data_IF_964599414462
#
_entry.id   IF_964599414462
#
_cell.length_a   1.000
_cell.length_b   1.000
_cell.length_c   1.000
_cell.angle_alpha   90.00
_cell.angle_beta   90.00
_cell.angle_gamma   90.00
#
_symmetry.space_group_name_H-M   'P 1'
#
loop_
_entity.id
_entity.type
_entity.pdbx_description
1 polymer ?
#
# COMPACT_ATOMS: atom_id res chain seq x y z
N UNK A 1 -3.63 11.37 8.57
CA UNK A 1 -4.58 11.19 9.92
C UNK A 1 -3.54 10.57 11.08
N UNK A 2 -3.55 11.23 12.57
CA UNK A 2 -2.75 10.94 13.40
C UNK A 2 -3.54 9.74 14.24
N UNK A 3 -2.47 9.13 14.72
CA UNK A 3 -2.83 7.56 15.22
C UNK A 3 -4.11 7.66 16.07
N UNK A 4 -4.30 8.48 17.19
CA UNK A 4 -5.58 8.29 18.13
C UNK A 4 -7.06 8.53 16.71
N UNK A 5 -6.89 9.52 15.93
CA UNK A 5 -7.53 9.24 15.22
C UNK A 5 -8.14 8.28 13.85
N UNK A 6 -7.21 7.28 13.80
CA UNK A 6 -6.57 6.23 12.84
C UNK A 6 -7.58 4.91 13.92
N UNK A 7 -7.17 4.97 15.24
CA UNK A 7 -7.95 3.89 16.08
C UNK A 7 -9.23 4.00 15.73
N UNK A 8 -10.20 5.34 16.21
CA UNK A 8 -10.96 5.75 15.76
C UNK A 8 -11.97 5.09 14.92
N UNK A 9 -10.89 5.77 13.87
CA UNK A 9 -11.57 5.16 12.43
C UNK A 9 -11.73 3.37 12.26
N UNK A 10 -10.55 3.07 12.89
CA UNK A 10 -10.48 1.14 12.43
C UNK A 10 -11.69 0.71 13.47
N UNK A 11 -12.03 1.19 14.53
CA UNK A 11 -13.04 1.22 15.60
C UNK A 11 -14.38 0.83 14.82
N UNK A 12 -14.72 1.83 14.22
CA UNK A 12 -16.14 2.07 13.06
C UNK A 12 -15.98 1.40 11.85
N UNK A 13 -14.55 0.72 11.18
CA UNK A 13 -15.18 0.39 10.35
C UNK A 13 -15.17 -1.36 10.72
N UNK A 14 -14.64 -1.61 11.32
CA UNK A 14 -14.67 -3.15 11.94
C UNK A 14 -16.19 -3.49 12.82
N UNK A 15 -16.54 -1.95 13.65
CA UNK A 15 -18.00 -2.19 13.83
C UNK A 15 -19.41 -1.88 12.37
N UNK A 16 -19.01 -1.71 11.58
CA UNK A 16 -19.63 -1.09 10.48
C UNK A 16 -19.93 -2.63 9.45
N UNK A 17 -18.43 -3.54 9.73
CA UNK A 17 -18.94 -4.85 9.43
C UNK A 17 -19.16 -6.11 10.09
N UNK A 18 -19.71 -5.73 11.54
CA UNK A 18 -20.38 -6.07 12.46
C UNK A 18 -19.42 -7.07 13.70
N UNK A 19 -18.36 -6.67 13.19
CA UNK A 19 -17.17 -6.86 14.02
C UNK A 19 -17.48 -6.39 15.38
N UNK A 20 -16.93 -7.16 16.60
CA UNK A 20 -16.85 -6.62 18.14
C UNK A 20 -15.62 -6.26 18.89
N UNK A 21 -15.37 -4.81 18.70
CA UNK A 21 -14.32 -4.38 18.89
C UNK A 21 -14.41 -4.08 20.83
N UNK A 22 -13.58 -5.19 20.95
CA UNK A 22 -14.01 -4.83 22.96
C UNK A 22 -13.17 -4.02 23.75
N UNK A 23 -11.99 -3.51 23.58
CA UNK A 23 -11.22 -2.38 23.86
C UNK A 23 -9.77 -2.15 22.98
N UNK A 24 -9.61 -0.96 23.78
CA UNK A 24 -8.26 -0.02 23.06
C UNK A 24 -7.15 -0.41 24.63
N UNK A 25 -5.58 -0.87 24.46
CA UNK A 25 -5.05 -0.93 24.81
C UNK A 25 -3.35 0.38 24.64
N UNK A 26 -3.54 1.15 25.61
CA UNK A 26 -2.28 2.11 25.67
C UNK A 26 -1.27 1.76 26.00
N UNK A 27 -0.59 1.18 24.92
CA UNK A 27 1.15 0.80 25.02
C UNK A 27 2.45 1.92 25.69
N UNK A 28 3.08 0.89 26.68
CA UNK A 28 4.34 2.33 26.68
C UNK A 28 3.63 3.65 27.82
N UNK A 29 2.39 3.47 28.49
CA UNK A 29 1.73 4.09 29.32
C UNK A 29 2.60 5.16 30.38
N UNK A 30 3.19 6.36 30.80
CA UNK A 30 3.77 6.64 31.57
C UNK A 30 3.17 8.12 32.38
N UNK A 31 1.69 7.99 32.13
CA UNK A 31 1.23 9.28 32.57
C UNK A 31 1.13 10.46 31.85
N UNK A 32 1.26 10.49 30.50
CA UNK A 32 1.66 11.11 29.68
C UNK A 32 0.09 12.05 29.47
N UNK A 33 -0.28 13.47 29.69
CA UNK A 33 -0.95 13.89 29.60
C UNK A 33 -2.50 13.88 28.35
N UNK A 34 -1.53 13.69 26.97
CA UNK A 34 -2.14 13.59 25.95
C UNK A 34 -2.87 12.21 25.64
N UNK A 35 -2.13 10.87 26.29
CA UNK A 35 -2.64 9.41 26.80
C UNK A 35 -4.07 9.25 27.97
N UNK A 36 -4.22 10.47 28.62
CA UNK A 36 -5.09 10.24 30.12
C UNK A 36 -5.92 11.11 28.82
N UNK A 37 -5.82 12.05 28.33
CA UNK A 37 -6.70 13.22 27.58
C UNK A 37 -7.37 11.55 26.58
N UNK A 38 -6.90 11.04 25.83
CA UNK A 38 -7.32 10.18 24.88
C UNK A 38 -8.23 9.08 25.43
N UNK A 39 -7.93 8.09 26.57
CA UNK A 39 -8.42 7.42 27.05
C UNK A 39 -9.43 7.95 27.84
N UNK A 40 -9.91 8.94 27.96
CA UNK A 40 -11.13 10.02 28.61
C UNK A 40 -12.04 10.36 27.14
N UNK A 41 -11.74 10.28 26.24
CA UNK A 41 -12.39 10.35 24.79
C UNK A 41 -12.67 8.71 24.77
N UNK A 42 -11.85 7.65 24.67
CA UNK A 42 -12.47 6.69 24.41
C UNK A 42 -13.37 6.06 25.37
N UNK A 43 -13.35 6.36 26.75
CA UNK A 43 -14.16 5.90 27.63
C UNK A 43 -15.53 6.32 27.44
N UNK A 44 -15.82 8.03 27.09
CA UNK A 44 -17.08 8.28 26.59
C UNK A 44 -17.91 7.65 25.42
N UNK A 45 -16.98 7.25 24.72
CA UNK A 45 -17.70 6.64 23.37
C UNK A 45 -17.88 5.15 24.24
N UNK A 46 -17.54 4.57 25.36
CA UNK A 46 -18.26 3.15 25.98
C UNK A 46 -16.88 2.34 25.54
N UNK A 47 -15.76 2.74 25.06
CA UNK A 47 -14.33 1.63 24.82
C UNK A 47 -14.40 1.43 26.08
N UNK A 48 -13.72 0.06 26.41
CA UNK A 48 -12.79 0.30 27.81
C UNK A 48 -11.43 0.24 26.97
N UNK A 49 -10.90 0.84 28.15
CA UNK A 49 -9.03 1.21 27.68
C UNK A 49 -8.59 0.55 29.08
N UNK A 50 -7.32 -0.45 28.11
CA UNK A 50 -5.97 -0.43 29.51
C UNK A 50 -4.90 0.10 29.13
N UNK A 51 -4.06 -0.29 30.12
CA UNK A 51 -3.05 0.30 30.28
C UNK A 51 -1.60 -0.88 30.39
N UNK A 52 -0.69 -0.71 29.11
CA UNK A 52 0.44 -1.50 29.67
C UNK A 52 1.62 -0.33 29.41
N UNK A 53 2.79 -0.95 30.56
CA UNK A 53 3.70 0.13 30.48
C UNK A 53 5.05 -0.49 30.24
N UNK A 54 5.84 0.99 30.06
CA UNK A 54 7.44 0.36 29.48
C UNK A 54 8.33 -0.94 30.54
N UNK A 55 8.43 -2.03 29.58
CA UNK A 55 9.06 -3.03 31.01
C UNK A 55 10.89 -3.14 30.41
N UNK A 56 11.52 -2.93 31.26
CA UNK A 56 13.06 -2.38 31.29
C UNK A 56 13.89 -3.66 31.04
N UNK A 57 14.88 -3.72 30.02
CA UNK A 57 15.54 -4.85 29.49
C UNK A 57 14.34 -5.53 28.63
N UNK A 58 13.32 -5.03 27.79
CA UNK A 58 12.84 -5.35 26.62
C UNK A 58 13.54 -5.27 25.49
N UNK A 59 13.72 -6.71 24.77
CA UNK A 59 12.94 -8.00 25.03
C UNK A 59 14.11 -8.87 25.25
N UNK A 60 15.10 -8.63 25.71
CA UNK A 60 16.42 -9.24 26.04
C UNK A 60 16.40 -9.98 27.17
N UNK A 61 15.87 -9.59 28.57
CA UNK A 61 15.79 -9.77 30.18
C UNK A 61 14.32 -10.54 30.31
N UNK A 62 14.69 -11.60 29.68
CA UNK A 62 13.37 -12.65 29.74
C UNK A 62 12.66 -12.86 31.28
N UNK A 63 13.60 -12.99 31.68
CA UNK A 63 13.68 -13.31 33.62
C UNK A 63 12.51 -11.74 33.88
N UNK A 64 13.26 -10.43 33.90
CA UNK A 64 11.74 -9.73 34.50
C UNK A 64 10.61 -9.44 33.70
N UNK A 65 10.74 -10.20 32.28
CA UNK A 65 10.14 -9.21 31.35
C UNK A 65 8.71 -10.98 31.51
N UNK A 66 8.87 -11.93 32.24
CA UNK A 66 8.04 -12.64 32.42
C UNK A 66 7.84 -12.71 33.96
N UNK A 67 7.65 -11.72 34.56
CA UNK A 67 7.89 -11.61 35.94
C UNK A 67 6.15 -10.90 36.55
N UNK A 68 6.02 -10.58 37.25
CA UNK A 68 5.36 -9.54 38.27
C UNK A 68 5.83 -8.01 38.18
N UNK A 69 7.23 -8.05 38.28
CA UNK A 69 7.71 -6.64 38.02
C UNK A 69 7.64 -6.29 36.08
N UNK A 70 7.55 -7.01 35.61
CA UNK A 70 7.71 -7.47 34.01
C UNK A 70 5.79 -6.93 33.23
N UNK A 71 5.70 -8.31 33.14
CA UNK A 71 4.11 -8.01 32.37
C UNK A 71 2.97 -8.23 33.18
N UNK A 72 3.50 -8.59 34.95
CA UNK A 72 2.36 -8.60 36.14
C UNK A 72 2.39 -6.74 36.16
N UNK A 73 2.77 -5.94 35.75
CA UNK A 73 2.46 -4.13 35.97
C UNK A 73 1.49 -4.17 35.26
N UNK A 74 1.09 -4.65 33.91
CA UNK A 74 0.45 -4.61 32.85
C UNK A 74 -1.04 -4.67 33.54
N UNK A 75 -2.00 -3.93 32.73
CA UNK A 75 -3.49 -4.55 32.84
C UNK A 75 -3.72 -5.70 31.98
N UNK A 76 -4.77 -6.62 32.68
CA UNK A 76 -4.89 -7.45 32.46
C UNK A 76 -6.33 -7.42 31.55
N UNK A 77 -6.43 -7.38 30.43
CA UNK A 77 -7.83 -7.23 29.46
C UNK A 77 -8.34 -8.42 29.30
N UNK A 78 -9.88 -7.51 29.97
CA UNK A 78 -10.99 -8.97 30.17
C UNK A 78 -11.61 -9.02 28.61
N UNK A 79 -11.54 -10.13 27.83
CA UNK A 79 -12.32 -10.64 26.87
C UNK A 79 -13.27 -11.28 26.69
N UNK A 80 -14.23 -11.43 26.17
CA UNK A 80 -15.21 -12.41 26.10
C UNK A 80 -15.08 -13.45 25.07
N UNK A 81 -14.48 -13.54 24.12
CA UNK A 81 -14.44 -14.21 23.14
C UNK A 81 -12.89 -15.42 22.79
N UNK A 82 -13.04 -16.04 22.63
CA UNK A 82 -11.82 -17.07 22.30
C UNK A 82 -10.33 -16.63 21.50
N UNK A 83 -11.30 -16.32 20.15
CA UNK A 83 -9.96 -15.69 19.48
C UNK A 83 -10.39 -14.09 19.77
N UNK A 84 -8.95 -13.50 19.86
CA UNK A 84 -8.96 -11.82 19.95
C UNK A 84 -7.76 -11.56 18.93
N UNK A 85 -8.64 -10.65 18.25
CA UNK A 85 -7.70 -10.03 17.24
C UNK A 85 -7.11 -9.17 17.65
N UNK A 86 -5.64 -8.78 17.44
CA UNK A 86 -4.52 -7.74 18.03
C UNK A 86 -4.22 -6.85 17.06
N UNK A 87 -4.58 -5.85 16.70
CA UNK A 87 -4.40 -4.78 15.48
C UNK A 87 -3.87 -3.01 16.20
N UNK A 88 -3.38 -2.50 14.84
CA UNK A 88 -2.98 -1.28 15.38
C UNK A 88 -2.66 -0.68 14.36
N UNK A 89 -3.06 0.98 14.63
CA UNK A 89 -2.07 1.55 13.13
C UNK A 89 -1.21 1.68 12.29
N UNK A 90 0.01 1.22 13.07
CA UNK A 90 1.47 1.19 12.61
C UNK A 90 2.24 0.09 12.68
N UNK A 91 3.38 -0.32 12.85
CA UNK A 91 4.87 -0.47 13.38
C UNK A 91 4.91 -0.04 14.47
N UNK A 92 5.41 -1.05 15.53
CA UNK A 92 5.75 -0.24 17.03
C UNK A 92 5.09 -0.21 17.90
N UNK A 93 3.63 0.02 18.03
CA UNK A 93 2.30 -0.11 18.66
C UNK A 93 2.53 -0.67 19.96
N UNK A 94 3.29 -1.99 19.60
CA UNK A 94 3.28 -2.95 21.22
C UNK A 94 2.34 -4.09 20.82
N UNK A 95 1.87 -4.32 19.64
CA UNK A 95 0.74 -5.72 19.21
C UNK A 95 1.53 -6.84 20.10
N UNK A 96 2.46 -7.60 19.70
CA UNK A 96 3.41 -8.78 20.00
C UNK A 96 3.53 -8.60 21.61
N UNK A 97 4.12 -7.29 22.17
CA UNK A 97 4.04 -7.15 23.57
C UNK A 97 3.06 -7.20 24.68
N UNK A 98 1.71 -6.99 23.81
CA UNK A 98 0.78 -6.70 24.63
C UNK A 98 -0.11 -8.56 24.38
N UNK A 99 -0.15 -9.43 23.52
CA UNK A 99 0.08 -10.91 23.31
C UNK A 99 0.36 -11.53 24.14
N UNK A 100 1.60 -11.05 24.53
CA UNK A 100 2.72 -11.91 25.43
C UNK A 100 2.07 -11.83 26.72
N UNK A 101 2.04 -10.34 27.01
CA UNK A 101 1.48 -9.90 28.28
C UNK A 101 -0.21 -10.40 28.78
N UNK A 102 -0.65 -10.54 27.52
CA UNK A 102 -2.17 -11.01 27.77
C UNK A 102 -1.97 -12.71 28.01
N UNK A 103 -0.98 -13.64 27.31
CA UNK A 103 -1.05 -14.91 27.52
C UNK A 103 -0.10 -15.03 28.58
N UNK A 104 1.01 -14.44 29.78
CA UNK A 104 1.18 -14.68 30.90
C UNK A 104 -0.36 -14.76 31.60
N UNK A 105 -0.87 -13.25 31.52
CA UNK A 105 -2.19 -13.23 32.24
C UNK A 105 -3.02 -14.12 32.38
N UNK A 106 -3.33 -15.31 31.50
CA UNK A 106 -4.17 -15.94 31.09
C UNK A 106 -3.38 -17.23 31.74
N UNK A 107 -2.44 -17.56 31.60
CA UNK A 107 -1.69 -18.75 32.13
C UNK A 107 -1.05 -18.32 33.85
N UNK A 108 -1.42 -17.48 34.06
CA UNK A 108 -1.24 -17.17 35.58
C UNK A 108 -2.77 -17.32 36.60
N UNK A 109 -4.03 -17.54 35.58
CA UNK A 109 -5.14 -17.48 36.07
C UNK A 109 -5.59 -19.65 35.75
N UNK A 110 -4.86 -19.50 35.48
CA UNK A 110 -5.01 -21.47 35.02
C UNK A 110 -5.90 -21.21 33.37
N UNK A 111 -6.05 -20.51 32.57
CA UNK A 111 -6.35 -20.73 31.86
C UNK A 111 -5.28 -20.83 30.21
N UNK A 112 -6.03 -21.87 29.68
CA UNK A 112 -5.30 -22.22 28.32
C UNK A 112 -5.31 -21.52 27.33
N UNK A 113 -4.32 -20.42 27.07
CA UNK A 113 -4.69 -19.42 26.14
C UNK A 113 -2.81 -19.97 25.34
N UNK A 114 -3.12 -19.22 24.06
CA UNK A 114 -1.92 -19.84 22.87
C UNK A 114 -2.07 -18.30 22.15
N UNK A 115 -0.86 -18.28 21.34
CA UNK A 115 -0.64 -16.49 20.41
C UNK A 115 -0.04 -17.32 18.97
N UNK A 116 -0.54 -16.62 18.08
CA UNK A 116 0.14 -17.07 16.54
C UNK A 116 -0.14 -15.57 16.00
N UNK A 117 1.15 -15.91 14.87
CA UNK A 117 1.07 -14.35 14.04
C UNK A 117 0.36 -14.35 12.57
N UNK A 118 -0.38 -13.87 12.53
CA UNK A 118 -1.28 -13.35 10.78
C UNK A 118 -0.33 -12.14 9.67
N UNK A 119 0.21 -12.92 9.21
CA UNK A 119 0.78 -12.10 8.26
C UNK A 119 0.50 -12.66 6.72
N UNK A 120 0.05 -11.87 5.70
CA UNK A 120 0.46 -12.21 4.34
C UNK A 120 1.47 -12.53 3.77
N UNK A 121 2.26 -11.62 3.65
CA UNK A 121 3.51 -11.94 3.55
C UNK A 121 5.30 -11.81 4.04
N UNK A 122 6.20 -12.38 3.81
CA UNK A 122 6.34 -13.58 2.39
C UNK A 122 5.25 -14.87 2.67
N UNK A 123 5.02 -15.16 1.83
CA UNK A 123 4.28 -16.52 1.79
C UNK A 123 5.65 -17.67 2.02
N UNK A 124 5.32 -18.32 3.13
CA UNK A 124 5.53 -19.26 3.64
C UNK A 124 6.55 -20.53 2.72
N UNK A 125 5.46 -21.04 2.20
CA UNK A 125 5.26 -22.62 1.30
C UNK A 125 5.61 -22.37 -0.09
N UNK A 126 6.01 -20.80 -0.30
CA UNK A 126 6.75 -20.70 -1.74
C UNK A 126 7.93 -20.55 -1.72
N UNK A 127 8.72 -20.88 -2.95
CA UNK A 127 10.16 -20.27 -3.05
C UNK A 127 10.96 -18.74 -2.61
N UNK A 128 11.65 -18.82 -1.99
CA UNK A 128 12.58 -17.35 -1.98
C UNK A 128 12.35 -16.35 -2.87
N UNK A 129 12.61 -16.97 -3.84
CA UNK A 129 12.91 -16.07 -5.07
C UNK A 129 11.57 -16.31 -6.01
N UNK A 130 10.74 -16.33 -5.82
CA UNK A 130 9.38 -16.25 -6.57
C UNK A 130 8.80 -15.07 -6.37
N UNK A 131 8.45 -14.61 -7.51
CA UNK A 131 8.26 -13.34 -8.12
C UNK A 131 7.04 -12.53 -6.61
N UNK A 132 6.29 -13.59 -6.24
CA UNK A 132 5.28 -13.03 -5.21
C UNK A 132 6.12 -12.22 -4.10
N UNK A 133 6.96 -13.25 -3.53
CA UNK A 133 7.83 -12.83 -2.18
C UNK A 133 9.23 -11.63 -2.39
N UNK A 134 9.49 -11.79 -3.94
CA UNK A 134 10.03 -10.66 -4.32
C UNK A 134 9.49 -9.17 -4.63
N UNK A 135 8.18 -9.17 -4.89
CA UNK A 135 7.36 -7.98 -4.84
C UNK A 135 6.88 -7.60 -3.45
N UNK A 136 6.89 -8.59 -2.41
CA UNK A 136 6.88 -8.02 -1.05
C UNK A 136 7.72 -7.30 -0.98
N UNK A 137 9.27 -8.21 -0.79
CA UNK A 137 10.49 -7.22 -0.78
C UNK A 137 11.02 -5.99 -1.42
N UNK A 138 10.64 -5.63 -2.53
CA UNK A 138 10.69 -4.48 -3.43
C UNK A 138 9.47 -3.51 -2.73
N UNK A 139 8.34 -4.06 -2.22
CA UNK A 139 7.49 -2.68 -1.39
C UNK A 139 7.15 -2.69 -0.09
N UNK A 140 8.45 -3.23 0.57
CA UNK A 140 8.82 -2.77 1.84
C UNK A 140 10.81 -2.83 1.78
N UNK A 141 11.32 -2.19 0.94
CA UNK A 141 12.49 -1.79 0.47
C UNK A 141 13.27 -1.14 1.64
N UNK A 142 12.40 0.01 1.78
CA UNK A 142 12.44 0.87 2.47
C UNK A 142 12.20 0.31 4.28
N UNK A 143 11.89 -0.25 4.38
CA UNK A 143 11.34 -0.65 6.06
C UNK A 143 13.07 -2.01 6.02
N UNK A 144 14.10 -2.13 5.55
CA UNK A 144 15.01 -3.02 5.69
C UNK A 144 14.62 -4.05 5.92
N UNK A 145 13.27 -4.59 5.65
CA UNK A 145 12.49 -6.51 5.89
C UNK A 145 13.54 -6.93 4.75
N UNK A 146 14.29 -8.08 4.71
CA UNK A 146 14.51 -8.90 4.33
C UNK A 146 14.08 -10.51 3.61
N UNK A 147 13.57 -11.01 2.95
CA UNK A 147 13.22 -12.37 2.95
C UNK A 147 14.21 -13.14 3.36
N UNK A 148 14.23 -14.30 3.96
CA UNK A 148 15.35 -15.44 3.89
C UNK A 148 14.74 -16.98 4.04
N UNK A 149 15.65 -17.78 4.09
CA UNK A 149 15.16 -19.17 4.26
C UNK A 149 14.87 -19.03 5.77
N UNK A 150 14.07 -19.41 6.80
CA UNK A 150 13.57 -19.87 8.25
C UNK A 150 15.06 -20.98 8.08
N UNK A 151 15.92 -20.55 9.01
CA UNK A 151 16.85 -21.81 9.50
C UNK A 151 16.23 -22.44 10.90
N UNK A 152 15.24 -22.62 11.47
CA UNK A 152 14.99 -23.34 12.60
C UNK A 152 13.80 -23.91 12.10
N UNK A 153 13.25 -23.78 11.12
CA UNK A 153 12.12 -24.70 10.10
C UNK A 153 12.96 -25.66 9.66
N UNK A 154 14.33 -24.95 8.82
CA UNK A 154 14.62 -26.39 8.07
C UNK A 154 15.36 -27.26 8.77
N UNK A 155 16.00 -26.99 10.18
CA UNK A 155 17.06 -27.07 10.93
C UNK A 155 15.89 -28.65 11.52
N UNK A 156 14.40 -27.95 12.33
CA UNK A 156 13.34 -29.19 12.67
C UNK A 156 13.21 -30.09 12.20
N UNK A 157 12.49 -29.56 10.73
CA UNK A 157 12.11 -30.33 9.77
C UNK A 157 12.58 -30.60 8.27
N UNK A 158 13.81 -29.87 8.24
CA UNK A 158 14.20 -30.45 6.93
C UNK A 158 13.37 -29.81 5.65
N UNK A 159 12.88 -28.86 5.97
CA UNK A 159 12.18 -28.36 5.07
C UNK A 159 12.42 -26.50 4.98
N UNK A 160 12.17 -26.44 3.83
CA UNK A 160 12.70 -25.14 3.53
C UNK A 160 11.19 -24.31 3.83
N UNK A 161 11.04 -23.53 4.62
CA UNK A 161 10.32 -22.13 4.71
C UNK A 161 10.78 -20.46 4.53
N UNK A 162 9.99 -19.96 3.89
CA UNK A 162 10.45 -18.54 3.76
C UNK A 162 9.77 -17.52 4.79
N UNK A 163 10.40 -16.95 5.39
CA UNK A 163 10.51 -15.78 6.60
C UNK A 163 11.21 -14.48 6.25
N UNK A 164 11.14 -13.35 7.21
CA UNK A 164 11.96 -12.54 6.98
C UNK A 164 12.87 -12.16 8.44
N UNK A 165 14.33 -11.59 8.08
CA UNK A 165 15.28 -11.22 8.48
C UNK A 165 14.63 -10.47 10.17
N UNK A 166 13.60 -10.11 10.56
CA UNK A 166 12.91 -9.42 12.03
C UNK A 166 12.67 -10.52 12.83
N UNK A 167 11.94 -11.63 12.22
CA UNK A 167 11.21 -12.54 12.83
C UNK A 167 11.96 -13.37 12.88
N UNK A 168 13.21 -14.06 12.41
CA UNK A 168 14.18 -14.60 12.46
C UNK A 168 15.10 -14.58 13.83
N UNK A 169 15.45 -13.02 13.92
CA UNK A 169 16.41 -12.84 14.62
C UNK A 169 15.46 -12.43 15.67
N UNK A 170 14.25 -12.29 16.47
CA UNK A 170 13.93 -12.17 17.19
C UNK A 170 13.26 -13.60 17.80
N UNK A 171 13.11 -15.04 17.06
CA UNK A 171 12.53 -15.81 17.10
C UNK A 171 13.05 -16.47 18.61
N UNK A 172 14.70 -16.87 19.07
CA UNK A 172 15.16 -17.25 20.04
C UNK A 172 14.60 -16.28 21.70
N UNK A 173 14.34 -15.24 21.22
CA UNK A 173 13.92 -14.91 22.26
C UNK A 173 12.45 -14.68 22.74
N UNK A 174 11.71 -14.83 21.54
CA UNK A 174 9.99 -15.43 22.22
C UNK A 174 10.05 -17.06 22.37
N UNK A 175 10.81 -17.84 21.69
CA UNK A 175 10.73 -19.56 22.55
C UNK A 175 10.78 -19.44 24.00
N UNK A 176 12.17 -18.32 24.70
CA UNK A 176 12.56 -18.45 25.78
C UNK A 176 11.44 -17.84 26.61
N UNK A 177 10.13 -16.53 26.10
CA UNK A 177 9.29 -15.81 26.74
C UNK A 177 8.39 -17.01 26.72
N UNK A 178 8.07 -17.91 26.00
CA UNK A 178 7.02 -18.94 25.68
C UNK A 178 7.60 -20.26 27.08
N UNK A 179 8.81 -20.60 26.78
CA UNK A 179 8.94 -21.78 27.80
C UNK A 179 9.29 -21.13 29.18
N UNK A 180 8.85 -19.92 29.63
CA UNK A 180 8.81 -19.09 30.97
C UNK A 180 7.71 -19.01 31.15
N UNK A 181 6.60 -18.76 30.28
CA UNK A 181 5.18 -18.80 29.98
C UNK A 181 3.88 -19.94 30.19
N UNK A 182 4.53 -21.04 29.32
CA UNK A 182 3.62 -21.98 29.63
C UNK A 182 4.50 -23.67 29.85
N UNK A 183 5.95 -23.84 29.95
CA UNK A 183 7.06 -24.41 30.46
C UNK A 183 7.15 -25.15 29.38
N UNK A 184 6.95 -25.06 27.64
CA UNK A 184 7.67 -25.06 26.64
C UNK A 184 7.32 -24.31 25.81
N UNK A 185 7.99 -23.98 24.59
CA UNK A 185 7.85 -23.49 23.40
C UNK A 185 6.67 -24.19 22.36
N UNK A 186 5.90 -23.55 22.71
CA UNK A 186 4.49 -24.21 21.54
C UNK A 186 4.95 -24.36 19.59
N UNK A 187 6.28 -23.62 19.63
CA UNK A 187 6.92 -23.34 18.15
C UNK A 187 8.26 -23.66 17.85
N UNK A 188 8.69 -24.70 17.02
CA UNK A 188 10.39 -24.68 16.81
C UNK A 188 10.66 -23.79 15.82
N UNK A 189 9.97 -22.68 15.17
CA UNK A 189 10.50 -21.97 14.19
C UNK A 189 9.58 -20.76 14.12
N UNK A 190 9.49 -19.40 13.73
CA UNK A 190 8.95 -18.37 13.16
C UNK A 190 8.08 -18.70 11.90
N UNK A 191 8.11 -19.74 11.51
CA UNK A 191 7.41 -20.28 10.54
C UNK A 191 6.01 -20.95 11.40
N UNK A 192 6.32 -21.80 12.39
CA UNK A 192 5.11 -22.55 12.95
C UNK A 192 4.02 -21.66 14.05
N UNK A 193 4.98 -20.49 14.34
CA UNK A 193 4.00 -18.97 15.19
C UNK A 193 3.06 -18.74 13.75
N UNK A 194 3.38 -18.77 12.48
CA UNK A 194 2.47 -18.17 11.30
C UNK A 194 0.98 -19.27 11.23
N UNK A 195 0.23 -18.49 10.63
CA UNK A 195 -1.12 -18.95 10.61
C UNK A 195 -1.47 -18.63 8.83
N UNK A 196 -0.58 -18.24 8.03
CA UNK A 196 -0.88 -17.59 6.79
C UNK A 196 -1.06 -18.95 5.73
N UNK A 197 -2.11 -19.26 5.44
CA UNK A 197 -2.72 -20.02 3.94
C UNK A 197 -2.62 -19.49 2.75
N UNK A 198 -2.37 -18.18 2.72
CA UNK A 198 -2.31 -17.44 1.21
C UNK A 198 -2.12 -18.10 -0.15
N UNK A 199 -0.49 -18.77 0.18
CA UNK A 199 0.31 -20.03 -0.79
C UNK A 199 -0.75 -21.22 -1.29
N UNK A 200 -1.13 -21.94 -0.50
CA UNK A 200 -1.97 -22.99 -0.60
C UNK A 200 -3.13 -22.33 -1.46
N UNK A 201 -3.31 -21.15 -2.07
CA UNK A 201 -4.69 -20.82 -2.33
C UNK A 201 -4.63 -19.97 -3.91
N UNK A 202 -2.93 -20.18 -4.00
CA UNK A 202 -3.09 -20.03 -5.37
C UNK A 202 -3.49 -21.14 -6.42
N UNK A 203 -3.79 -20.90 -7.30
CA UNK A 203 -4.95 -21.46 -8.30
C UNK A 203 -3.83 -21.58 -9.37
N UNK A 204 -3.69 -20.18 -10.43
CA UNK A 204 -2.59 -20.03 -11.16
C UNK A 204 -1.46 -19.77 -10.45
N UNK A 205 -0.38 -19.84 -10.61
CA UNK A 205 0.83 -20.06 -10.21
C UNK A 205 1.48 -18.61 -11.09
N UNK A 206 1.73 -18.91 -12.32
CA UNK A 206 1.87 -17.90 -13.48
C UNK A 206 1.43 -16.45 -13.92
N UNK A 207 -0.03 -16.48 -13.27
CA UNK A 207 -0.87 -15.90 -13.50
C UNK A 207 -0.14 -14.92 -12.23
N UNK A 208 -0.25 -15.17 -10.84
CA UNK A 208 0.07 -14.56 -9.77
C UNK A 208 1.52 -13.64 -10.42
N UNK A 209 2.84 -14.68 -10.85
CA UNK A 209 4.08 -14.26 -11.14
C UNK A 209 4.00 -13.33 -12.22
N UNK A 210 3.01 -13.22 -13.14
CA UNK A 210 2.95 -11.91 -14.19
C UNK A 210 2.29 -10.67 -13.57
N UNK A 211 1.96 -11.39 -12.45
CA UNK A 211 1.20 -9.97 -11.92
C UNK A 211 2.06 -9.11 -10.62
N UNK A 212 2.51 -9.89 -10.23
CA UNK A 212 4.38 -9.63 -8.96
C UNK A 212 4.84 -8.79 -9.87
N UNK A 213 5.45 -9.63 -10.81
CA UNK A 213 6.60 -8.90 -11.83
C UNK A 213 6.16 -7.40 -12.44
N UNK A 214 4.68 -7.21 -12.47
CA UNK A 214 4.46 -6.06 -13.02
C UNK A 214 4.04 -5.16 -11.95
N UNK A 215 3.73 -5.86 -10.43
CA UNK A 215 4.23 -4.88 -9.25
C UNK A 215 5.66 -4.17 -9.26
N UNK A 216 6.73 -4.79 -8.99
CA UNK A 216 7.61 -5.26 -8.65
C UNK A 216 8.48 -3.52 -10.00
N UNK A 217 8.15 -3.68 -11.44
CA UNK A 217 8.35 -2.92 -12.08
C UNK A 217 7.75 -1.03 -11.67
N UNK A 218 5.95 -1.47 -10.85
CA UNK A 218 5.80 -0.29 -10.32
C UNK A 218 6.33 0.34 -9.40
N UNK A 219 6.54 -0.74 -8.41
CA UNK A 219 7.37 0.21 -6.90
C UNK A 219 9.39 0.75 -8.04
N UNK A 220 9.61 -0.02 -8.88
CA UNK A 220 10.81 0.54 -9.11
C UNK A 220 10.61 2.52 -9.83
N UNK A 221 9.64 1.96 -10.60
CA UNK A 221 9.29 3.63 -10.81
C UNK A 221 8.35 4.71 -10.15
N UNK A 222 8.18 4.26 -8.89
CA UNK A 222 7.51 5.04 -7.76
C UNK A 222 8.99 5.56 -7.15
N UNK A 223 9.83 4.72 -6.52
CA UNK A 223 11.26 5.07 -5.96
C UNK A 223 11.67 6.17 -6.89
N UNK A 224 12.10 6.03 -8.66
CA UNK A 224 12.81 6.46 -9.29
C UNK A 224 12.06 8.31 -9.36
N UNK A 225 10.80 8.49 -9.52
CA UNK A 225 10.37 9.33 -8.80
C UNK A 225 9.71 9.90 -7.92
N UNK A 226 10.11 9.51 -6.33
CA UNK A 226 10.30 9.58 -5.38
C UNK A 226 11.50 10.51 -4.77
N UNK A 227 12.66 10.25 -5.18
CA UNK A 227 13.96 10.38 -5.55
C UNK A 227 13.83 11.42 -6.57
N UNK A 228 12.88 11.53 -7.72
CA UNK A 228 12.99 13.36 -8.15
C UNK A 228 12.53 14.61 -7.87
N UNK A 229 11.64 13.74 -6.84
CA UNK A 229 10.30 14.83 -5.62
C UNK A 229 11.82 15.14 -4.57
N UNK A 230 12.91 14.34 -4.14
CA UNK A 230 13.47 14.70 -2.90
C UNK A 230 12.93 14.14 -1.71
N UNK A 231 12.15 12.82 -1.85
CA UNK A 231 11.54 12.52 -0.71
C UNK A 231 12.07 11.58 -0.04
N UNK A 232 12.92 10.86 -0.89
CA UNK A 232 14.11 9.68 -0.78
C UNK A 232 15.65 10.25 -0.70
N UNK A 233 16.93 10.05 -0.25
CA UNK A 233 17.96 10.58 -0.18
C UNK A 233 18.58 9.21 -0.86
N UNK A 234 18.46 7.89 -0.56
CA UNK A 234 19.13 6.64 -1.17
C UNK A 234 18.91 5.79 -2.16
N UNK A 235 19.86 4.82 -2.64
CA UNK A 235 19.71 3.68 -3.63
C UNK A 235 18.85 2.93 -3.44
N UNK A 236 17.46 2.94 -3.07
CA UNK A 236 15.85 2.02 -3.09
C UNK A 236 15.94 2.25 -4.23
N UNK A 237 15.86 2.69 -5.23
CA UNK A 237 15.80 2.39 -7.10
C UNK A 237 16.46 1.65 -7.42
N UNK A 238 17.74 1.14 -7.15
CA UNK A 238 18.77 0.51 -7.58
C UNK A 238 18.75 -0.87 -6.76
N UNK A 239 18.33 -0.70 -5.69
CA UNK A 239 18.39 -2.34 -4.51
C UNK A 239 16.38 -3.15 -5.79
N UNK A 240 15.24 -1.90 -5.44
CA UNK A 240 14.70 -2.72 -6.15
C UNK A 240 14.82 -2.97 -7.97
N UNK A 241 15.99 -2.37 -8.99
CA UNK A 241 16.03 -2.81 -10.14
C UNK A 241 16.95 -3.79 -9.53
N UNK A 242 17.50 -4.15 -8.59
CA UNK A 242 18.23 -6.09 -7.99
C UNK A 242 17.45 -6.59 -8.30
N UNK A 243 16.32 -6.87 -7.13
CA UNK A 243 15.28 -7.30 -6.86
C UNK A 243 14.13 -7.44 -8.31
N UNK A 244 13.80 -6.72 -9.24
CA UNK A 244 12.99 -6.81 -10.86
C UNK A 244 14.10 -7.45 -11.72
N UNK A 245 15.62 -7.41 -11.54
CA UNK A 245 16.23 -8.65 -11.93
C UNK A 245 15.90 -10.26 -11.57
N UNK A 246 16.14 -9.95 -10.09
CA UNK A 246 15.93 -11.81 -9.71
C UNK A 246 14.92 -12.28 -10.12
N UNK A 247 13.59 -10.81 -10.13
CA UNK A 247 12.07 -11.69 -10.59
C UNK A 247 12.02 -11.96 -12.33
N UNK A 248 13.39 -12.14 -12.77
CA UNK A 248 13.05 -11.95 -14.04
C UNK A 248 12.26 -10.57 -15.08
N UNK A 249 12.01 -9.65 -14.56
CA UNK A 249 11.20 -8.69 -14.73
C UNK A 249 12.01 -7.53 -15.59
N UNK A 250 11.70 -6.65 -16.65
CA UNK A 250 12.41 -5.46 -16.87
C UNK A 250 11.21 -4.27 -16.79
N UNK A 251 11.39 -3.36 -17.51
CA UNK A 251 11.16 -2.11 -17.80
C UNK A 251 9.75 -2.45 -18.98
N UNK A 252 10.93 -2.89 -19.69
CA UNK A 252 9.99 -3.36 -21.64
C UNK A 252 9.10 -4.16 -21.17
N UNK A 253 9.53 -5.05 -20.26
CA UNK A 253 7.68 -5.69 -20.33
C UNK A 253 6.35 -4.92 -19.82
N UNK A 254 6.79 -3.72 -18.94
CA UNK A 254 5.58 -3.06 -19.11
C UNK A 254 5.40 -1.94 -20.51
N UNK A 255 4.19 -3.00 -21.61
CA UNK A 255 4.45 -2.38 -22.94
C UNK A 255 4.08 -0.71 -22.99
N UNK A 256 3.30 -0.15 -21.96
CA UNK A 256 2.95 1.66 -21.99
C UNK A 256 4.03 1.93 -21.96
N UNK A 257 5.03 1.80 -21.18
CA UNK A 257 6.53 2.28 -20.94
C UNK A 257 6.70 2.59 -22.46
N UNK A 258 7.00 1.54 -23.40
CA UNK A 258 7.64 1.48 -23.94
C UNK A 258 6.59 2.76 -25.51
N UNK A 259 5.50 2.47 -25.29
CA UNK A 259 4.03 3.55 -26.04
C UNK A 259 4.82 4.84 -25.91
N UNK A 260 4.77 5.27 -24.63
CA UNK A 260 4.36 6.52 -24.29
C UNK A 260 5.80 7.11 -24.81
N UNK A 261 6.77 6.69 -24.10
CA UNK A 261 8.06 7.04 -24.81
C UNK A 261 8.62 7.26 -26.07
N UNK A 262 8.01 6.33 -26.92
CA UNK A 262 8.00 6.79 -28.45
C UNK A 262 7.08 8.04 -28.87
N UNK A 263 5.89 7.72 -27.98
CA UNK A 263 5.32 9.30 -28.41
C UNK A 263 5.52 10.32 -28.40
N UNK A 264 6.21 10.33 -26.86
CA UNK A 264 6.83 11.67 -26.50
C UNK A 264 8.38 11.47 -27.39
N UNK A 265 9.18 10.96 -28.32
CA UNK A 265 9.94 10.93 -28.67
C UNK A 265 9.40 11.70 -30.28
N UNK A 266 8.14 11.40 -30.66
CA UNK A 266 7.66 11.26 -32.19
C UNK A 266 7.28 12.87 -32.26
N UNK A 267 6.95 13.44 -31.18
CA UNK A 267 5.78 14.35 -30.87
C UNK A 267 7.18 15.79 -30.22
N UNK A 268 7.95 15.28 -29.22
CA UNK A 268 8.71 16.41 -28.94
C UNK A 268 7.65 17.11 -27.66
N UNK A 269 7.47 16.09 -26.95
CA UNK A 269 6.82 16.85 -26.08
C UNK A 269 6.35 15.98 -25.11
N UNK A 270 5.28 15.85 -24.06
CA UNK A 270 4.82 14.88 -22.78
C UNK A 270 3.88 14.10 -23.40
N UNK A 271 4.37 12.99 -23.18
CA UNK A 271 3.08 12.02 -23.72
C UNK A 271 2.57 10.53 -22.80
N UNK A 272 1.79 10.24 -22.99
CA UNK A 272 0.96 8.94 -22.22
C UNK A 272 0.52 7.94 -22.72
N UNK A 273 0.67 6.84 -22.31
CA UNK A 273 -0.11 5.45 -23.06
C UNK A 273 -0.76 4.84 -21.33
N UNK A 274 -1.90 3.86 -22.42
CA UNK A 274 -2.42 3.03 -21.43
C UNK A 274 -3.05 1.73 -21.63
N UNK A 275 -2.93 0.91 -21.29
CA UNK A 275 -3.20 -0.76 -21.77
C UNK A 275 -4.52 -1.19 -21.50
N UNK A 276 -5.83 -1.03 -22.67
CA UNK A 276 -6.84 -1.49 -22.99
C UNK A 276 -7.16 -3.47 -21.91
N UNK A 277 -8.47 -3.76 -21.27
CA UNK A 277 -8.58 -4.79 -21.26
C UNK A 277 -8.59 -5.76 -22.28
N UNK A 278 -8.41 -5.29 -23.72
CA UNK A 278 -8.50 -6.17 -25.24
C UNK A 278 -6.91 -6.42 -25.64
N UNK A 279 -6.21 -5.90 -24.57
CA UNK A 279 -4.46 -5.61 -24.94
C UNK A 279 -4.02 -4.54 -26.07
N UNK A 280 -5.57 -3.87 -26.49
CA UNK A 280 -4.67 -2.49 -27.39
C UNK A 280 -4.32 -1.13 -26.19
N UNK A 281 -3.13 -0.80 -26.98
CA UNK A 281 -2.39 -0.04 -26.66
C UNK A 281 -2.71 1.45 -27.14
N UNK A 282 -3.51 2.77 -26.08
CA UNK A 282 -3.37 3.91 -26.75
C UNK A 282 -2.90 5.05 -25.90
N UNK A 283 -2.56 6.17 -27.14
CA UNK A 283 -1.50 6.93 -26.76
C UNK A 283 -1.94 7.76 -26.76
N UNK A 284 -1.53 8.82 -25.51
CA UNK A 284 -1.85 10.73 -25.46
C UNK A 284 -1.15 11.75 -25.41
N UNK A 285 -0.98 12.53 -26.34
CA UNK A 285 0.09 13.54 -26.42
C UNK A 285 -0.43 14.63 -26.14
N UNK A 286 0.68 15.65 -25.37
CA UNK A 286 0.08 16.88 -25.22
C UNK A 286 -0.10 17.84 -26.54
N UNK A 287 -1.08 18.71 -26.23
CA UNK A 287 -1.81 19.68 -27.63
C UNK A 287 -1.84 21.13 -26.81
N UNK A 288 -1.99 21.85 -27.43
CA UNK A 288 -2.54 23.42 -27.32
C UNK A 288 -3.70 23.35 -26.31
N UNK A 289 -4.93 22.44 -26.32
CA UNK A 289 -5.84 22.60 -25.61
C UNK A 289 -5.85 21.83 -24.57
N UNK A 290 -4.77 20.52 -24.46
CA UNK A 290 -4.93 19.35 -23.44
C UNK A 290 -3.71 18.97 -23.31
N UNK A 291 -3.52 18.34 -21.79
CA UNK A 291 -2.26 17.92 -21.50
C UNK A 291 -2.68 15.96 -21.91
N UNK A 292 -1.45 15.71 -21.96
CA UNK A 292 -1.30 14.28 -22.41
C UNK A 292 -2.27 13.58 -21.77
N UNK A 293 -2.15 13.80 -19.97
CA UNK A 293 -3.43 12.79 -19.36
C UNK A 293 -4.68 13.07 -20.10
N UNK A 294 -5.17 13.84 -20.07
CA UNK A 294 -6.17 14.19 -20.37
C UNK A 294 -6.46 13.74 -22.13
N UNK A 295 -5.89 14.22 -22.72
CA UNK A 295 -5.79 13.52 -24.46
C UNK A 295 -6.10 12.00 -24.03
N UNK A 296 -4.73 11.44 -23.61
CA UNK A 296 -5.01 9.87 -23.08
C UNK A 296 -6.74 9.53 -22.79
N UNK A 297 -6.78 9.94 -21.80
CA UNK A 297 -8.45 9.76 -21.35
C UNK A 297 -9.10 9.85 -22.16
N UNK A 298 -9.19 10.67 -23.25
CA UNK A 298 -10.19 11.02 -23.91
C UNK A 298 -10.31 9.85 -25.08
N UNK A 299 -8.74 9.75 -25.52
CA UNK A 299 -8.39 8.46 -26.55
C UNK A 299 -9.02 7.00 -26.09
N UNK A 300 -8.38 7.00 -25.01
CA UNK A 300 -9.30 5.33 -24.05
C UNK A 300 -10.77 5.45 -24.29
N UNK A 301 -11.53 6.32 -23.66
CA UNK A 301 -12.99 5.98 -24.00
C UNK A 301 -13.12 6.32 -24.55
N UNK A 302 -12.98 7.27 -26.14
CA UNK A 302 -13.24 6.89 -27.49
C UNK A 302 -12.58 5.74 -28.08
N UNK A 303 -11.88 4.58 -27.56
CA UNK A 303 -11.70 3.34 -28.25
C UNK A 303 -12.13 2.00 -27.74
N UNK A 304 -12.68 2.52 -25.99
CA UNK A 304 -13.42 1.63 -25.48
C UNK A 304 -15.31 1.78 -25.75
N UNK A 305 -15.05 2.72 -26.55
CA UNK A 305 -16.54 2.91 -27.42
C UNK A 305 -16.58 2.10 -28.62
N UNK A 306 -15.43 2.41 -29.38
CA UNK A 306 -15.58 2.10 -30.98
C UNK A 306 -15.83 2.91 -31.35
N UNK A 307 -15.50 4.19 -30.98
CA UNK A 307 -15.68 5.98 -31.97
C UNK A 307 -14.33 5.98 -32.56
N UNK A 308 -14.60 6.80 -33.68
CA UNK A 308 -13.25 7.27 -34.50
C UNK A 308 -12.55 8.09 -33.87
N UNK A 309 -11.55 8.13 -34.27
CA UNK A 309 -10.52 9.18 -33.88
C UNK A 309 -10.73 10.56 -33.67
N UNK A 310 -11.16 10.91 -35.35
CA UNK A 310 -12.02 12.05 -35.83
C UNK A 310 -12.30 12.73 -34.65
N UNK A 311 -13.36 11.96 -34.03
CA UNK A 311 -14.48 12.21 -33.53
C UNK A 311 -14.26 13.11 -32.25
N UNK A 312 -14.70 14.54 -31.68
CA UNK A 312 -14.25 15.39 -30.34
C UNK A 312 -15.39 15.13 -29.97
N UNK A 313 -14.93 14.82 -28.43
CA UNK A 313 -16.08 14.03 -27.64
C UNK A 313 -16.08 15.81 -26.52
N UNK A 314 -15.21 16.47 -26.87
CA UNK A 314 -15.50 17.81 -26.04
C UNK A 314 -15.02 19.08 -27.49
N UNK A 315 -16.27 19.24 -27.18
CA UNK A 315 -16.28 20.84 -28.32
C UNK A 315 -14.86 21.93 -28.43
N UNK A 316 -14.48 22.50 -28.87
CA UNK A 316 -13.29 23.89 -28.77
C UNK A 316 -14.51 24.86 -27.94
N UNK A 317 -15.72 24.82 -28.07
CA UNK A 317 -16.29 26.17 -27.69
C UNK A 317 -16.33 25.69 -25.90
N UNK A 318 -16.75 24.19 -25.34
CA UNK A 318 -16.67 23.99 -24.14
C UNK A 318 -15.24 24.78 -23.37
N UNK A 319 -14.52 23.93 -24.34
CA UNK A 319 -12.80 24.22 -23.52
C UNK A 319 -12.55 25.39 -23.24
N UNK A 320 -12.67 26.62 -24.50
CA UNK A 320 -11.91 27.73 -24.28
C UNK A 320 -12.82 28.63 -23.06
N UNK A 321 -13.74 28.87 -23.02
CA UNK A 321 -13.95 29.00 -21.74
C UNK A 321 -13.58 28.90 -20.45
N UNK A 322 -13.36 27.80 -19.78
CA UNK A 322 -12.20 27.43 -19.36
C UNK A 322 -10.92 27.11 -19.34
N UNK A 323 -10.40 27.48 -20.13
CA UNK A 323 -8.78 28.07 -20.54
C UNK A 323 -8.49 29.81 -20.42
N UNK A 324 -9.58 30.61 -20.72
CA UNK A 324 -9.49 32.00 -20.54
C UNK A 324 -10.00 32.32 -18.92
N UNK A 325 -10.76 31.60 -18.47
CA UNK A 325 -10.67 31.67 -16.86
C UNK A 325 -9.46 31.55 -16.25
N UNK A 326 -8.52 30.61 -17.12
CA UNK A 326 -7.31 29.65 -15.99
C UNK A 326 -6.29 30.90 -16.73
N UNK A 327 -6.13 31.45 -17.71
CA UNK A 327 -5.20 32.44 -18.28
C UNK A 327 -5.62 33.63 -17.73
N UNK A 328 -7.17 34.32 -18.57
CA UNK A 328 -7.21 35.59 -18.41
C UNK A 328 -7.47 36.00 -17.10
N UNK A 329 -8.12 35.18 -16.07
CA UNK A 329 -9.10 35.67 -14.52
C UNK A 329 -8.09 34.92 -13.16
N UNK A 330 -7.76 34.25 -13.52
CA UNK A 330 -7.26 33.26 -12.31
C UNK A 330 -5.34 33.15 -12.65
N UNK A 331 -4.46 34.25 -13.59
CA UNK A 331 -3.33 33.92 -14.20
C UNK A 331 -2.57 33.06 -14.19
N UNK A 332 -3.25 31.79 -14.18
CA UNK A 332 -2.67 30.30 -15.13
C UNK A 332 -1.91 31.00 -16.14
N UNK A 333 -0.53 30.26 -16.00
CA UNK A 333 0.31 30.47 -17.55
C UNK A 333 0.05 29.35 -18.48
N UNK A 334 -0.14 27.90 -17.59
CA UNK A 334 -0.35 26.40 -18.41
C UNK A 334 -2.29 27.09 -18.79
N UNK A 335 -2.38 26.95 -20.23
CA UNK A 335 -3.82 27.30 -20.60
C UNK A 335 -4.69 25.87 -20.50
N UNK A 336 -3.85 24.84 -20.97
CA UNK A 336 -4.34 22.86 -21.12
C UNK A 336 -4.90 23.00 -20.36
N UNK A 337 -6.01 22.44 -20.34
CA UNK A 337 -6.83 21.74 -19.14
C UNK A 337 -6.26 20.45 -18.50
N UNK A 338 -6.55 19.78 -17.24
CA UNK A 338 -6.24 18.83 -16.54
C UNK A 338 -7.13 17.61 -16.47
N UNK A 339 -6.84 16.97 -16.16
CA UNK A 339 -7.81 15.42 -15.98
C UNK A 339 -9.42 15.73 -15.67
N UNK A 340 -9.32 16.55 -13.97
CA UNK A 340 -10.40 16.49 -13.79
C UNK A 340 -11.74 17.89 -14.42
N UNK A 341 -11.13 19.03 -14.49
CA UNK A 341 -11.36 19.76 -15.93
C UNK A 341 -12.09 19.07 -17.31
N UNK A 342 -10.99 18.50 -17.70
CA UNK A 342 -11.75 17.40 -18.94
C UNK A 342 -12.78 16.49 -18.62
N UNK A 343 -12.88 16.21 -17.47
CA UNK A 343 -13.81 14.89 -17.25
C UNK A 343 -15.34 15.78 -16.74
N UNK A 344 -14.99 17.08 -16.42
CA UNK A 344 -16.12 18.25 -15.81
C UNK A 344 -16.53 18.89 -17.14
N UNK A 345 -16.15 18.79 -17.89
CA UNK A 345 -16.28 19.19 -19.47
C UNK A 345 -17.12 17.94 -20.17
N UNK A 346 -16.58 17.16 -20.55
CA UNK A 346 -16.84 16.04 -20.73
C UNK A 346 -18.71 15.78 -20.31
N UNK A 347 -18.60 16.04 -19.11
CA UNK A 347 -19.91 15.54 -18.63
C UNK A 347 -21.09 16.46 -18.51
N UNK A 348 -20.38 17.88 -19.02
CA UNK A 348 -21.60 18.89 -19.89
C UNK A 348 -21.58 18.51 -21.14
N UNK A 349 -20.67 18.32 -21.81
CA UNK A 349 -21.30 17.77 -23.13
C UNK A 349 -21.86 16.54 -22.99
N UNK A 350 -22.08 15.30 -22.47
CA UNK A 350 -22.74 14.32 -22.01
C UNK A 350 -24.29 15.21 -22.04
N UNK A 351 -24.44 15.85 -21.78
CA UNK A 351 -26.29 16.54 -21.56
C UNK A 351 -26.55 16.85 -23.20
N UNK A 352 -25.79 16.63 -24.10
CA UNK A 352 -26.39 17.25 -24.94
C UNK A 352 -25.76 16.20 -26.58
N UNK A 353 -24.70 15.14 -26.47
CA UNK A 353 -23.92 14.91 -27.49
C UNK A 353 -23.91 13.35 -27.06
N UNK A 354 -25.16 12.16 -27.47
CA UNK A 354 -25.10 10.76 -27.69
C UNK A 354 -23.56 10.15 -27.42
N UNK A 355 -21.77 10.91 -28.38
CA UNK A 355 -21.45 10.12 -27.98
C UNK A 355 -20.07 10.25 -26.76
N UNK A 356 -20.51 11.81 -26.22
CA UNK A 356 -20.19 11.86 -25.26
C UNK A 356 -20.60 11.26 -23.88
N UNK A 357 -21.43 11.14 -23.72
CA UNK A 357 -22.73 10.04 -22.86
C UNK A 357 -21.86 8.84 -22.96
N UNK A 358 -21.72 8.15 -24.18
CA UNK A 358 -21.28 6.90 -24.36
C UNK A 358 -19.46 6.84 -23.38
N UNK A 359 -19.05 7.56 -23.90
CA UNK A 359 -17.89 8.09 -23.79
C UNK A 359 -17.58 7.90 -22.06
N UNK A 360 -18.73 8.92 -21.26
CA UNK A 360 -19.03 8.73 -19.66
C UNK A 360 -18.79 7.33 -18.95
N UNK A 361 -19.93 7.01 -19.87
CA UNK A 361 -20.68 5.39 -19.26
C UNK A 361 -19.21 4.24 -19.09
N UNK A 362 -18.10 4.78 -19.80
CA UNK A 362 -16.75 3.90 -19.99
C UNK A 362 -15.96 3.94 -18.88
N UNK A 363 -16.09 4.90 -17.88
CA UNK A 363 -14.90 5.26 -17.07
C UNK A 363 -14.79 4.52 -15.78
N UNK A 364 -15.71 3.46 -15.45
CA UNK A 364 -15.54 2.37 -15.22
C UNK A 364 -14.39 1.12 -15.40
N UNK A 365 -14.56 1.26 -16.50
CA UNK A 365 -13.64 0.22 -17.38
C UNK A 365 -12.19 0.71 -17.48
N UNK A 366 -11.65 1.52 -17.03
CA UNK A 366 -10.18 2.08 -16.80
C UNK A 366 -9.94 1.36 -15.28
N UNK A 367 -10.53 0.97 -14.61
CA UNK A 367 -10.14 0.45 -13.58
C UNK A 367 -9.48 -0.67 -13.29
N UNK A 368 -8.19 -1.11 -12.85
CA UNK A 368 -7.11 -1.87 -13.20
C UNK A 368 -6.22 -2.04 -14.31
N UNK A 369 -6.21 -0.57 -15.11
CA UNK A 369 -5.73 -1.12 -15.90
C UNK A 369 -4.10 -0.40 -15.69
N UNK A 370 -3.21 -0.21 -16.96
CA UNK A 370 -1.58 -0.35 -17.17
C UNK A 370 -1.48 1.10 -17.55
N UNK A 371 -1.43 2.18 -17.17
CA UNK A 371 -0.82 3.30 -17.17
C UNK A 371 0.84 4.01 -16.96
N UNK A 372 1.02 4.43 -17.83
CA UNK A 372 2.12 5.23 -18.18
C UNK A 372 2.57 6.73 -18.76
N UNK A 373 2.73 7.62 -18.13
CA UNK A 373 3.44 8.80 -18.49
C UNK A 373 4.78 9.05 -18.59
N UNK A 374 5.15 9.88 -19.76
CA UNK A 374 6.78 10.47 -19.66
C UNK A 374 7.04 11.79 -18.78
N UNK A 375 6.17 12.45 -18.04
CA UNK A 375 6.65 13.09 -16.60
C UNK A 375 5.90 13.19 -15.98
N UNK A 376 6.55 13.26 -14.80
CA UNK A 376 5.92 13.66 -13.49
C UNK A 376 4.44 14.29 -13.34
N UNK A 377 3.45 13.70 -13.05
CA UNK A 377 1.78 14.55 -13.08
C UNK A 377 1.66 15.49 -12.26
N UNK A 378 0.90 16.02 -12.56
CA UNK A 378 0.08 16.99 -11.53
C UNK A 378 -0.26 16.12 -10.09
N UNK A 379 -0.38 16.94 -8.88
CA UNK A 379 -0.80 16.38 -7.94
C UNK A 379 -2.61 15.87 -7.96
N UNK A 380 -3.47 16.73 -9.08
CA UNK A 380 -4.66 17.03 -9.34
C UNK A 380 -4.73 15.60 -10.18
N UNK A 381 -4.06 15.42 -11.35
CA UNK A 381 -3.93 14.53 -12.67
C UNK A 381 -3.70 12.86 -11.97
N UNK A 382 -2.71 13.01 -10.68
CA UNK A 382 -2.43 11.92 -10.46
C UNK A 382 -3.36 11.66 -9.40
N UNK A 383 -3.82 12.12 -8.34
CA UNK A 383 -5.02 12.11 -7.83
C UNK A 383 -6.47 11.87 -8.64
N UNK A 384 -6.74 11.95 -9.85
CA UNK A 384 -8.06 11.57 -11.09
C UNK A 384 -7.23 10.14 -11.40
N UNK A 385 -6.69 10.10 -11.63
CA UNK A 385 -5.90 8.21 -11.53
C UNK A 385 -6.39 7.65 -11.10
N UNK A 386 -5.74 8.23 -9.78
CA UNK A 386 -6.24 7.35 -8.32
C UNK A 386 -7.44 6.76 -8.34
N UNK A 387 -8.58 7.90 -8.18
CA UNK A 387 -9.61 7.63 -8.16
C UNK A 387 -10.28 7.06 -9.46
N UNK A 388 -9.82 6.88 -10.63
CA UNK A 388 -10.37 6.05 -11.52
C UNK A 388 -9.99 4.12 -11.25
N UNK A 389 -8.88 4.34 -10.25
CA UNK A 389 -8.35 3.23 -10.03
C UNK A 389 -7.14 2.92 -11.03
N UNK A 390 -6.46 3.75 -11.45
CA UNK A 390 -5.74 3.08 -12.46
C UNK A 390 -4.19 3.17 -12.08
N UNK A 391 -3.55 2.44 -12.62
CA UNK A 391 -2.26 1.74 -12.39
C UNK A 391 -0.95 2.57 -12.72
N UNK A 392 -0.72 3.69 -12.28
CA UNK A 392 0.10 4.62 -13.05
C UNK A 392 1.49 5.01 -12.72
N UNK A 393 2.17 4.95 -13.43
CA UNK A 393 4.00 4.92 -13.25
C UNK A 393 4.10 6.67 -14.19
N UNK A 394 5.50 6.65 -13.54
CA UNK A 394 5.64 8.06 -14.34
C UNK A 394 7.38 7.82 -15.38
N UNK A 395 7.83 8.12 -15.82
CA UNK A 395 9.67 9.02 -15.85
C UNK A 395 9.26 9.90 -14.90
N UNK A 396 11.09 9.80 -14.43
CA UNK A 396 11.90 10.59 -13.45
C UNK A 396 11.97 12.07 -13.87
N UNK A 397 11.11 12.64 -14.66
CA UNK A 397 11.27 13.88 -15.10
C UNK A 397 9.89 15.13 -15.04
N UNK A 398 10.66 15.97 -14.52
CA UNK A 398 9.70 17.06 -14.71
C UNK A 398 9.26 17.65 -16.01
N UNK A 399 7.56 17.89 -16.29
CA UNK A 399 7.59 18.63 -17.94
C UNK A 399 8.46 20.18 -17.78
N UNK A 400 8.76 20.85 -17.48
CA UNK A 400 9.21 21.76 -17.26
C UNK A 400 10.91 21.82 -16.23
N UNK A 401 11.61 22.43 -16.90
CA UNK A 401 12.87 22.63 -15.88
C UNK A 401 12.57 23.52 -14.84
N UNK A 402 11.48 24.28 -14.76
CA UNK A 402 11.55 25.21 -12.91
C UNK A 402 11.50 24.30 -12.08
N UNK A 403 12.40 25.11 -11.09
CA UNK A 403 12.36 24.69 -9.62
C UNK A 403 11.55 24.44 -8.74
N UNK A 404 10.72 25.69 -9.13
CA UNK A 404 9.40 26.04 -8.12
C UNK A 404 7.85 25.07 -9.10
N UNK A 405 7.05 24.53 -8.44
CA UNK A 405 5.74 23.87 -9.60
C UNK A 405 4.52 24.13 -7.94
N UNK A 406 3.77 25.42 -8.47
CA UNK A 406 2.79 25.38 -7.49
C UNK A 406 2.14 24.36 -7.63
N UNK A 407 1.34 23.40 -6.43
CA UNK A 407 0.79 22.20 -6.48
C UNK A 407 -0.79 22.40 -6.75
#
# INVERSE_FOLDING_TARGET
ITYDADILRLTDAFRSIGLYVGSVVITRYQGQSAADAFQKRLQNLGIKVYRHYPIEGYPSNVQKIVSDEGYGKNDYIETERSLVVVTAPGPGSGKMATCLSQLYHEHKRGVQAGYAKFETFPIWNIPLKHPVNIAYEAATADLNDVNMIDPFHLEEYGKTAINYNRDVEIFPVLSAMFERILGHSPYKSPTDMGVNMAGFCITDDETVKAAARQEIIRRYYAALCDRRKGIVEEDLGDKIALLMEQAGANSSDRKVVAAALKKDELTQGPAAAIALGDGRIITGKTSALLGASSTLLLNALKALCGLPDELLLISPEVIEPIQRLKTECLGNRNPRLHMDETLIALSICAATDPNAELALQQISKLKGLEAHSTVLLSSVDEGVFRKLGVNLTCEPKYETNKLYQKS
#
